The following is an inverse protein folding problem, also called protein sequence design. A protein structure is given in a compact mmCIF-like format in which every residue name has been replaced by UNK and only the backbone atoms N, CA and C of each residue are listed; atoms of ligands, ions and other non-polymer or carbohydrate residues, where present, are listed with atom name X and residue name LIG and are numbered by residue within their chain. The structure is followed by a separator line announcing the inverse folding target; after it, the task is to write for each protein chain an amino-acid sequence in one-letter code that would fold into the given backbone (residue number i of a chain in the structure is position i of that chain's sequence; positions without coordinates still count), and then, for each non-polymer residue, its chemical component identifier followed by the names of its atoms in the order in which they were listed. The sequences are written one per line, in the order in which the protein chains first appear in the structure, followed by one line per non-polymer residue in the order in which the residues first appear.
data_IF_867109779712
#
_entry.id   IF_867109779712
#
_cell.length_a   1.000
_cell.length_b   1.000
_cell.length_c   1.000
_cell.angle_alpha   90.00
_cell.angle_beta   90.00
_cell.angle_gamma   90.00
#
_symmetry.space_group_name_H-M   'P 1'
#
loop_
_entity.id
_entity.type
_entity.pdbx_description
1 polymer ?
#
# COMPACT_ATOMS: atom_id res chain seq x y z
N UNK A 1 11.58 6.37 -19.82
CA UNK A 1 10.25 6.01 -20.05
C UNK A 1 9.98 5.70 -17.85
N UNK A 2 9.57 6.80 -17.37
CA UNK A 2 9.27 6.29 -16.07
C UNK A 2 8.00 5.38 -16.05
N UNK A 3 8.46 4.53 -15.51
CA UNK A 3 7.46 3.12 -15.36
C UNK A 3 6.60 3.64 -13.61
N UNK A 4 5.75 3.59 -14.09
CA UNK A 4 5.07 3.91 -12.73
C UNK A 4 5.80 2.89 -11.88
N UNK A 5 5.61 3.71 -10.12
CA UNK A 5 6.54 3.17 -9.31
C UNK A 5 5.00 1.98 -8.78
N UNK A 6 5.83 0.76 -8.81
CA UNK A 6 4.78 -0.19 -7.92
C UNK A 6 4.09 0.03 -6.62
N UNK A 7 3.18 -0.37 -6.28
CA UNK A 7 2.21 -0.23 -5.86
C UNK A 7 1.48 -1.14 -4.96
N UNK A 8 1.29 -1.50 -3.80
CA UNK A 8 0.43 -2.39 -3.15
C UNK A 8 -0.95 -1.69 -2.78
N UNK A 9 -1.86 -2.68 -3.32
CA UNK A 9 -3.24 -2.47 -2.43
C UNK A 9 -3.77 -3.24 -1.61
N UNK A 10 -3.88 -2.44 -0.32
CA UNK A 10 -4.34 -2.71 1.02
C UNK A 10 -5.80 -2.94 1.13
N UNK A 11 -6.41 -4.01 1.55
CA UNK A 11 -7.84 -4.54 1.68
C UNK A 11 -8.10 -4.40 2.92
N UNK A 12 -9.49 -4.42 3.29
CA UNK A 12 -10.06 -4.22 4.41
C UNK A 12 -11.49 -3.74 5.03
N UNK A 13 -11.97 -3.69 5.86
CA UNK A 13 -13.27 -3.12 6.17
C UNK A 13 -13.22 -1.74 6.27
N UNK A 14 -13.16 -0.63 5.67
CA UNK A 14 -13.13 0.24 5.58
C UNK A 14 -14.48 1.38 6.16
N UNK A 15 -15.68 0.38 6.38
CA UNK A 15 -17.21 0.55 6.20
C UNK A 15 -17.42 1.21 7.72
N UNK A 16 -16.03 0.42 8.94
CA UNK A 16 -16.46 0.91 10.18
C UNK A 16 -15.00 2.00 10.46
N UNK A 17 -15.50 2.77 11.57
CA UNK A 17 -13.95 3.42 11.92
C UNK A 17 -12.79 2.52 12.97
N UNK A 18 -13.11 1.49 13.29
CA UNK A 18 -12.22 0.57 13.97
C UNK A 18 -11.92 0.04 12.73
N UNK A 19 -12.65 -0.57 11.48
CA UNK A 19 -12.01 -1.21 10.77
C UNK A 19 -11.11 -0.17 10.05
N UNK A 20 -11.43 1.03 9.71
CA UNK A 20 -10.47 2.09 8.98
C UNK A 20 -9.54 2.02 9.43
N UNK A 21 -9.05 2.06 10.94
CA UNK A 21 -8.02 2.62 12.01
C UNK A 21 -6.73 1.35 11.67
N UNK A 22 -7.34 -0.34 11.73
CA UNK A 22 -6.80 -1.11 11.13
C UNK A 22 -6.28 -1.05 9.36
N UNK A 23 -6.83 -1.25 9.16
CA UNK A 23 -6.42 -1.02 8.10
C UNK A 23 -5.53 0.08 7.27
N UNK A 24 -5.63 1.16 7.84
CA UNK A 24 -4.49 1.90 8.02
C UNK A 24 -3.09 1.74 8.50
N UNK A 25 -3.19 1.04 9.48
CA UNK A 25 -2.07 0.57 10.24
C UNK A 25 -1.20 -0.62 9.50
N UNK A 26 -2.17 -1.20 8.92
CA UNK A 26 -1.87 -2.27 8.06
C UNK A 26 -1.39 -1.69 6.62
N UNK A 27 -1.62 -1.00 6.17
CA UNK A 27 -0.94 -0.29 5.17
C UNK A 27 0.62 0.42 5.59
N UNK A 28 0.27 1.02 6.31
CA UNK A 28 1.76 1.97 7.09
C UNK A 28 2.66 0.63 7.29
N UNK A 29 2.35 -0.91 7.86
CA UNK A 29 3.18 -1.67 7.45
C UNK A 29 3.48 -2.33 6.94
N UNK A 30 3.14 -2.43 5.90
CA UNK A 30 3.07 -2.74 4.34
C UNK A 30 4.01 -1.94 3.82
N UNK A 31 4.23 -0.67 3.94
CA UNK A 31 5.05 0.12 3.30
C UNK A 31 6.46 0.10 3.58
N UNK A 32 6.40 0.05 5.10
CA UNK A 32 7.66 -0.02 5.88
C UNK A 32 8.36 -1.42 5.26
N UNK A 33 7.70 -2.79 5.43
CA UNK A 33 8.51 -3.90 5.18
C UNK A 33 8.30 -4.47 3.88
N UNK A 34 6.98 -3.90 2.89
CA UNK A 34 7.48 -3.94 1.59
C UNK A 34 8.30 -3.28 1.29
N UNK A 35 8.86 -2.09 1.62
CA UNK A 35 9.21 -0.80 0.86
C UNK A 35 8.58 -0.77 -0.47
N UNK A 36 7.88 -0.60 -0.38
CA UNK A 36 6.65 -0.06 -1.63
C UNK A 36 5.57 0.79 -1.27
N UNK A 37 5.27 1.57 -1.65
CA UNK A 37 3.91 2.69 -1.74
C UNK A 37 2.42 1.63 -1.41
N UNK A 38 1.97 1.83 -0.45
CA UNK A 38 1.04 1.23 -0.32
C UNK A 38 -0.55 2.29 0.04
N UNK A 39 -1.44 1.47 -0.39
CA UNK A 39 -2.56 2.15 -0.67
C UNK A 39 -3.98 1.66 -0.02
N UNK A 40 -4.81 2.42 0.66
CA UNK A 40 -5.81 1.77 1.30
C UNK A 40 -6.88 1.63 0.33
N UNK A 41 -7.98 0.55 -0.11
CA UNK A 41 -8.91 0.81 -0.35
C UNK A 41 -10.28 1.13 -0.25
N UNK A 42 -10.54 2.06 -0.78
CA UNK A 42 -11.94 2.91 0.07
C UNK A 42 -13.26 2.51 -0.76
N UNK A 43 -13.39 1.10 -0.62
CA UNK A 43 -14.77 0.74 -1.30
C UNK A 43 -14.16 -0.27 -2.53
N UNK A 44 -15.28 -0.39 -3.53
CA UNK A 44 -14.44 -1.57 -5.04
C UNK A 44 -14.00 -0.60 -5.81
N UNK A 45 -14.16 0.05 -5.93
CA UNK A 45 -13.88 0.80 -7.31
C UNK A 45 -12.11 1.49 -7.79
N UNK A 46 -11.58 -0.11 -7.49
CA UNK A 46 -10.29 0.01 -7.70
C UNK A 46 -9.80 -1.48 -9.01
N UNK A 47 -9.23 -0.80 -9.85
CA UNK A 47 -8.52 -1.82 -10.75
C UNK A 47 -7.32 -2.38 -10.73
N UNK A 48 -7.46 -3.78 -9.39
CA UNK A 48 -6.48 -4.36 -8.80
C UNK A 48 -5.24 -4.47 -9.98
N UNK A 49 -5.06 -4.68 -11.00
CA UNK A 49 -3.96 -4.91 -12.11
C UNK A 49 -3.18 -3.96 -12.24
N UNK A 50 -3.64 -2.48 -11.28
CA UNK A 50 -2.41 -1.97 -12.11
C UNK A 50 -2.14 -1.96 -10.40
N UNK A 51 -1.87 -2.72 -9.28
CA UNK A 51 -1.29 -3.01 -8.43
C UNK A 51 -0.28 -4.19 -8.52
N UNK A 52 0.95 -4.40 -8.17
CA UNK A 52 2.23 -5.29 -8.17
C UNK A 52 1.25 -6.10 -7.33
N UNK A 53 0.58 -6.03 -5.86
CA UNK A 53 0.44 -6.96 -4.67
C UNK A 53 -0.84 -6.71 -4.60
N UNK A 54 -1.93 -7.69 -3.72
CA UNK A 54 -2.78 -7.01 -2.78
C UNK A 54 -2.67 -8.09 -1.25
N UNK A 55 -2.76 -6.82 0.04
CA UNK A 55 -2.57 -7.44 0.74
C UNK A 55 -3.65 -7.27 1.94
N UNK A 56 -3.89 -8.20 2.73
CA UNK A 56 -5.20 -8.27 3.42
C UNK A 56 -5.05 -8.85 5.04
N UNK A 57 -5.75 -8.45 5.82
CA UNK A 57 -6.00 -9.01 7.52
C UNK A 57 -6.74 -10.47 6.76
N UNK A 58 -6.58 -11.41 7.61
CA UNK A 58 -7.15 -12.85 7.30
C UNK A 58 -8.65 -12.21 8.41
N UNK A 59 -8.85 -11.61 9.07
CA UNK A 59 -9.81 -11.69 10.10
C UNK A 59 -10.87 -10.24 9.09
N UNK A 60 -10.46 -9.50 8.98
CA UNK A 60 -11.08 -8.05 8.54
C UNK A 60 -11.61 -8.01 6.82
N UNK A 61 -10.77 -9.00 5.87
CA UNK A 61 -10.91 -8.78 4.13
C UNK A 61 -12.17 -9.64 4.46
N UNK A 62 -12.52 -10.48 4.96
CA UNK A 62 -14.10 -10.81 4.53
C UNK A 62 -15.50 -10.29 5.51
N UNK A 63 -15.04 -8.85 6.13
CA UNK A 63 -15.27 -8.01 7.10
C UNK A 63 -16.67 -7.01 6.14
N UNK A 64 -15.99 -6.86 5.02
CA UNK A 64 -16.73 -6.20 4.20
C UNK A 64 -16.54 -6.72 2.83
N UNK A 65 -17.88 -6.63 2.37
CA UNK A 65 -18.30 -7.03 0.31
C UNK A 65 -17.28 -6.50 -0.37
N UNK A 66 -16.97 -5.32 -0.07
CA UNK A 66 -16.24 -4.49 -1.11
C UNK A 66 -14.47 -5.26 -0.76
N UNK A 67 -14.18 -5.59 0.13
CA UNK A 67 -12.98 -6.35 0.39
C UNK A 67 -13.17 -7.52 -0.12
N UNK A 68 -14.17 -8.10 0.02
CA UNK A 68 -14.13 -9.86 -0.44
C UNK A 68 -14.35 -9.60 -2.00
N UNK A 69 -14.97 -8.90 -2.65
CA UNK A 69 -14.62 -8.63 -4.03
C UNK A 69 -13.26 -7.85 -4.59
N UNK A 70 -12.85 -7.53 -4.22
CA UNK A 70 -11.60 -6.82 -4.57
C UNK A 70 -10.26 -8.01 -4.38
N UNK A 71 -10.45 -9.14 -3.11
CA UNK A 71 -9.63 -10.46 -3.20
C UNK A 71 -10.04 -11.31 -4.15
N UNK A 72 -11.47 -11.37 -4.28
CA UNK A 72 -11.61 -12.48 -5.31
C UNK A 72 -10.54 -12.11 -7.05
N UNK A 73 -11.09 -10.87 -7.04
CA UNK A 73 -10.98 -10.06 -8.32
C UNK A 73 -9.34 -10.27 -8.46
N UNK A 74 -7.92 -9.87 -7.35
CA UNK A 74 -7.07 -10.12 -7.62
C UNK A 74 -6.77 -11.92 -7.76
N UNK A 75 -7.28 -12.68 -7.16
CA UNK A 75 -7.02 -14.22 -6.92
C UNK A 75 -7.58 -14.31 -8.48
N UNK A 76 -8.51 -14.32 -9.20
CA UNK A 76 -8.84 -14.68 -10.31
C UNK A 76 -7.92 -13.88 -12.11
N UNK A 77 -7.33 -12.87 -11.26
CA UNK A 77 -6.32 -12.28 -11.76
C UNK A 77 -5.21 -12.50 -12.10
N UNK A 78 -5.11 -13.39 -11.32
CA UNK A 78 -3.39 -14.00 -10.49
C UNK A 78 -2.58 -13.62 -10.58
N UNK A 79 -3.06 -12.49 -9.47
CA UNK A 79 -1.79 -11.73 -8.71
C UNK A 79 -1.21 -12.36 -7.83
N UNK A 80 -0.22 -11.46 -7.21
CA UNK A 80 0.21 -11.89 -5.96
C UNK A 80 -0.61 -11.27 -4.69
N UNK A 81 -1.44 -12.31 -3.70
CA UNK A 81 -2.32 -11.89 -2.72
C UNK A 81 -1.58 -12.60 -1.35
N UNK A 82 -1.27 -11.56 -0.65
CA UNK A 82 -0.86 -12.07 0.66
C UNK A 82 -1.68 -11.42 1.46
N UNK A 83 -0.88 -12.71 2.81
CA UNK A 83 -1.81 -12.58 4.15
C UNK A 83 -0.84 -11.32 4.84
N UNK A 84 -1.23 -10.58 5.65
CA UNK A 84 -0.87 -9.83 6.44
C UNK A 84 0.41 -10.28 7.56
N UNK A 85 0.04 -11.59 8.08
CA UNK A 85 1.03 -12.59 8.70
C UNK A 85 2.07 -13.13 7.79
N UNK A 86 2.80 -13.11 6.33
CA UNK A 86 2.92 -13.21 5.89
C UNK A 86 4.57 -11.78 5.70
N UNK A 87 3.46 -11.11 5.45
CA UNK A 87 4.64 -9.89 5.94
C UNK A 87 5.39 -9.57 6.85
N UNK A 88 5.83 -10.87 8.12
CA UNK A 88 6.45 -11.10 9.17
C UNK A 88 7.85 -11.69 8.50
N UNK A 89 7.37 -12.46 7.53
CA UNK A 89 8.80 -12.54 6.59
C UNK A 89 9.64 -11.71 5.87
N UNK A 90 9.66 -10.27 5.92
CA UNK A 90 9.87 -9.32 5.62
C UNK A 90 10.93 -8.15 6.70
N UNK A 91 12.37 -8.29 6.51
CA UNK A 91 13.20 -7.44 7.58
C UNK A 91 12.69 -6.05 7.60
N UNK A 92 12.53 -4.95 8.59
CA UNK A 92 12.54 -3.41 8.25
C UNK A 92 13.66 -3.65 7.85
N UNK A 93 14.58 -2.30 6.69
CA UNK A 93 15.10 -1.42 6.45
C UNK A 93 15.79 -0.53 6.57
N UNK A 94 16.69 0.04 6.71
CA UNK A 94 16.90 1.62 7.24
C UNK A 94 17.51 2.25 6.14
N UNK A 95 17.04 1.84 4.75
CA UNK A 95 18.19 2.63 3.96
C UNK A 95 16.44 2.92 2.78
N UNK A 96 16.44 4.04 2.36
CA UNK A 96 15.81 4.48 1.31
C UNK A 96 15.37 3.80 0.44
N UNK A 97 13.58 3.19 0.49
CA UNK A 97 13.32 2.66 -0.57
C UNK A 97 13.02 2.71 -1.56
N UNK A 98 13.25 4.10 -2.18
CA UNK A 98 13.31 4.49 -3.44
C UNK A 98 14.76 4.64 -4.32
N UNK A 99 15.60 5.06 -3.27
CA UNK A 99 17.05 5.36 -4.31
C UNK A 99 18.19 4.66 -3.04
N UNK A 100 18.27 4.05 -1.97
CA UNK A 100 18.67 2.97 -1.44
C UNK A 100 19.90 4.39 -0.54
N UNK A 101 19.48 5.28 -0.15
CA UNK A 101 20.42 5.93 0.96
C UNK A 101 20.17 5.48 2.42
N UNK A 102 21.36 5.43 3.35
CA UNK A 102 20.88 5.27 4.72
C UNK A 102 20.32 6.79 5.23
N UNK A 103 19.50 6.64 5.91
CA UNK A 103 18.82 7.64 7.20
C UNK A 103 18.55 7.11 8.55
N UNK A 104 18.56 7.35 9.21
CA UNK A 104 18.62 7.45 11.01
C UNK A 104 16.87 7.56 11.15
N UNK A 105 16.34 7.22 11.71
CA UNK A 105 15.06 6.49 12.84
C UNK A 105 13.45 6.58 11.70
N UNK A 106 13.10 5.78 10.77
CA UNK A 106 12.59 6.69 9.99
C UNK A 106 11.16 5.99 9.99
N UNK A 107 10.07 6.22 9.37
CA UNK A 107 8.51 5.69 9.84
C UNK A 107 8.10 5.99 8.44
N UNK A 108 7.15 5.43 7.36
CA UNK A 108 6.28 5.80 6.50
C UNK A 108 5.33 6.90 6.36
N UNK A 109 5.26 7.90 5.32
CA UNK A 109 4.72 9.02 5.14
C UNK A 109 3.36 8.80 4.64
N UNK A 110 2.25 9.31 4.88
CA UNK A 110 0.98 9.51 4.42
C UNK A 110 1.09 10.69 3.31
N UNK A 111 1.08 9.95 2.32
CA UNK A 111 1.35 11.39 0.75
C UNK A 111 -0.24 11.43 -0.13
N UNK A 112 -1.26 12.14 -0.03
CA UNK A 112 -2.05 11.74 -0.82
C UNK A 112 -3.08 10.73 -0.82
N UNK A 113 -3.39 10.16 0.66
CA UNK A 113 -3.80 8.73 0.47
C UNK A 113 -2.66 7.83 0.11
N UNK A 114 -2.01 7.98 -0.02
CA UNK A 114 -0.48 6.38 -0.38
C UNK A 114 0.16 6.98 0.98
N UNK A 115 0.44 5.68 1.55
CA UNK A 115 1.58 5.51 2.42
C UNK A 115 2.99 5.24 1.70
N UNK A 116 4.24 6.11 1.85
CA UNK A 116 5.19 5.63 0.86
C UNK A 116 6.14 5.39 2.68
N UNK A 117 7.15 4.13 1.50
CA UNK A 117 8.11 3.83 2.70
C UNK A 117 9.20 4.58 3.44
N UNK A 118 9.08 4.01 4.81
CA UNK A 118 9.93 5.14 5.91
C UNK A 118 11.31 5.93 5.36
N UNK A 119 11.80 5.47 4.67
CA UNK A 119 13.55 6.29 4.16
C UNK A 119 13.43 6.70 2.89
N UNK A 120 11.93 7.17 2.36
CA UNK A 120 11.92 8.72 1.65
C UNK A 120 13.22 9.58 1.86
N UNK A 121 14.10 9.68 1.44
CA UNK A 121 15.43 11.08 1.62
C UNK A 121 14.71 12.40 1.04
N UNK A 122 15.16 13.37 1.77
CA UNK A 122 14.51 14.31 1.80
C UNK A 122 14.14 15.26 -0.31
N UNK A 123 15.03 14.27 -0.84
CA UNK A 123 15.27 14.82 -2.42
C UNK A 123 14.05 13.80 -3.17
N UNK A 124 13.78 12.51 -2.32
CA UNK A 124 12.73 11.60 -2.80
C UNK A 124 11.37 11.93 -2.12
N UNK A 125 11.23 12.65 -1.22
CA UNK A 125 10.04 13.15 -0.71
C UNK A 125 9.59 14.34 -1.51
N UNK A 126 9.98 15.09 -2.30
CA UNK A 126 9.14 15.95 -3.49
C UNK A 126 9.11 15.13 -4.43
N UNK A 127 9.88 14.29 -4.96
CA UNK A 127 9.19 12.90 -5.81
C UNK A 127 7.87 12.35 -5.48
N UNK A 128 7.95 11.84 -4.33
CA UNK A 128 6.65 11.25 -3.90
C UNK A 128 5.73 11.89 -3.89
N UNK A 129 5.38 13.19 -3.56
CA UNK A 129 4.37 14.42 -3.71
C UNK A 129 3.63 14.54 -5.28
N UNK A 130 5.13 14.73 -6.01
CA UNK A 130 4.77 15.02 -7.77
C UNK A 130 4.30 13.39 -8.16
N UNK A 131 4.79 12.48 -7.42
CA UNK A 131 4.03 11.36 -8.48
C UNK A 131 2.47 11.29 -7.92
N UNK A 132 2.25 11.42 -6.61
CA UNK A 132 0.52 11.21 -6.02
C UNK A 132 0.31 12.24 -6.87
N UNK A 133 0.25 13.37 -6.81
CA UNK A 133 -0.53 14.48 -7.58
C UNK A 133 -0.82 14.37 -9.43
N UNK A 134 0.19 13.64 -9.84
CA UNK A 134 -0.02 13.05 -11.23
C UNK A 134 -1.19 11.99 -11.37
N UNK A 135 -1.32 11.06 -10.00
CA UNK A 135 -2.01 10.13 -10.10
C UNK A 135 -3.13 10.54 -10.12
N UNK A 136 -3.63 11.48 -8.66
CA UNK A 136 -4.94 11.97 -8.43
C UNK A 136 -5.95 12.69 -9.90
N UNK A 137 -4.79 13.10 -10.90
CA UNK A 137 -5.46 13.27 -11.92
C UNK A 137 -6.11 12.52 -12.72
N UNK A 138 -5.89 11.08 -12.60
CA UNK A 138 -6.35 9.84 -13.47
C UNK A 138 -6.98 9.11 -12.71
N UNK A 139 -8.55 9.77 -13.15
CA UNK A 139 -10.17 9.14 -12.56
C UNK A 139 -9.68 7.39 -12.80
N UNK A 140 -10.03 7.24 -11.13
CA UNK A 140 -10.58 5.05 -11.18
C UNK A 140 -11.10 5.11 -12.47
#
# INVERSE_FOLDING_TARGET
MTHPTPRVLVIGDTTTPDGLTIVTALAHEVADRMQLPAVVAMGRDYDVTQFEAVVYDELSHLGSVDSAVLWVEATEADMCVMNVRDLEDFDLVAECGWCGADDEDPSPVLVEGTWFPVDLCAGCLKGAHADAQSRASVPA
#
